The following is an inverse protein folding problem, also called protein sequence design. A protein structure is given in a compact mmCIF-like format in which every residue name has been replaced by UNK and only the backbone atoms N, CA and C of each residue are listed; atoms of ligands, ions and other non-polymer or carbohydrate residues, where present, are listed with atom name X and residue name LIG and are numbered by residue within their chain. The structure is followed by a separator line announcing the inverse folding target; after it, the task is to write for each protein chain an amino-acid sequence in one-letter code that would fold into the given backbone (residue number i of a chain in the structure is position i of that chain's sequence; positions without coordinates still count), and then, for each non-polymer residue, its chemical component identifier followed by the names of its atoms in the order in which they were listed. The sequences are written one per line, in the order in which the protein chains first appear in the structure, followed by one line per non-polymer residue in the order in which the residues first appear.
data_IF_123512610765
#
_entry.id   IF_123512610765
#
_cell.length_a   1.000
_cell.length_b   1.000
_cell.length_c   1.000
_cell.angle_alpha   90.00
_cell.angle_beta   90.00
_cell.angle_gamma   90.00
#
_symmetry.space_group_name_H-M   'P 1'
#
loop_
_entity.id
_entity.type
_entity.pdbx_description
1 polymer ?
#
# COMPACT_ATOMS: atom_id res chain seq x y z
N UNK A 1 -32.77 -5.80 18.61
CA UNK A 1 -33.16 -7.34 17.68
C UNK A 1 -33.04 -7.06 16.22
N UNK A 2 -32.03 -7.86 16.08
CA UNK A 2 -32.03 -7.99 15.01
C UNK A 2 -32.20 -9.45 14.08
N UNK A 3 -32.77 -9.16 12.95
CA UNK A 3 -33.94 -10.17 12.58
C UNK A 3 -33.14 -10.89 11.55
N UNK A 4 -33.81 -12.16 11.77
CA UNK A 4 -33.25 -13.54 11.35
C UNK A 4 -33.06 -13.27 9.69
N UNK A 5 -33.79 -12.67 9.19
CA UNK A 5 -33.63 -11.97 8.05
C UNK A 5 -31.96 -11.46 7.66
N UNK A 6 -31.78 -10.13 8.71
CA UNK A 6 -30.94 -9.25 8.06
C UNK A 6 -29.56 -10.00 8.42
N UNK A 7 -29.58 -11.02 9.68
CA UNK A 7 -28.46 -11.62 9.63
C UNK A 7 -27.94 -13.09 8.09
N UNK A 8 -28.90 -13.15 7.78
CA UNK A 8 -28.89 -14.08 6.60
C UNK A 8 -27.97 -12.98 5.50
N UNK A 9 -29.20 -11.89 5.40
CA UNK A 9 -28.59 -11.32 4.27
C UNK A 9 -27.06 -10.55 4.67
N UNK A 10 -26.59 -10.50 5.46
CA UNK A 10 -25.41 -10.06 6.32
C UNK A 10 -24.63 -11.25 5.98
N UNK A 11 -24.28 -12.42 6.09
CA UNK A 11 -23.70 -13.41 5.89
C UNK A 11 -23.60 -13.75 4.01
N UNK A 12 -24.85 -13.51 3.05
CA UNK A 12 -24.81 -13.54 1.95
C UNK A 12 -23.76 -12.35 1.23
N UNK A 13 -23.64 -11.33 1.89
CA UNK A 13 -22.75 -9.94 1.83
C UNK A 13 -21.44 -10.37 2.05
N UNK A 14 -21.74 -11.26 3.22
CA UNK A 14 -19.75 -11.02 3.32
C UNK A 14 -19.13 -12.17 2.58
N UNK A 15 -20.05 -12.95 1.91
CA UNK A 15 -19.61 -14.02 1.39
C UNK A 15 -19.61 -13.08 -0.08
N UNK A 16 -20.39 -12.43 -0.27
CA UNK A 16 -20.03 -11.25 -1.82
C UNK A 16 -18.53 -11.13 -1.90
N UNK A 17 -18.62 -9.74 -0.50
CA UNK A 17 -17.43 -9.50 -0.59
C UNK A 17 -16.15 -10.25 -0.18
N UNK A 18 -16.18 -11.22 -0.04
CA UNK A 18 -14.58 -12.58 0.55
C UNK A 18 -14.43 -12.99 -1.22
N UNK A 19 -15.37 -13.34 -1.67
CA UNK A 19 -15.43 -13.58 -3.21
C UNK A 19 -14.37 -12.72 -4.26
N UNK A 20 -15.12 -11.25 -4.25
CA UNK A 20 -14.24 -10.62 -5.09
C UNK A 20 -12.71 -10.22 -4.13
N UNK A 21 -12.65 -10.14 -2.78
CA UNK A 21 -11.11 -10.35 -2.23
C UNK A 21 -10.57 -11.16 -3.46
N UNK A 22 -10.24 -12.49 -2.77
CA UNK A 22 -10.07 -13.89 -3.37
C UNK A 22 -9.77 -13.65 -4.66
N UNK A 23 -10.92 -12.97 -5.58
CA UNK A 23 -10.62 -12.63 -7.27
C UNK A 23 -9.36 -11.54 -7.38
N UNK A 24 -9.39 -10.36 -6.58
CA UNK A 24 -8.31 -9.36 -6.90
C UNK A 24 -7.17 -9.76 -6.42
N UNK A 25 -6.89 -10.43 -5.55
CA UNK A 25 -5.74 -11.36 -4.86
C UNK A 25 -5.65 -12.61 -5.87
N UNK A 26 -5.82 -13.03 -7.13
CA UNK A 26 -5.62 -13.63 -8.11
C UNK A 26 -5.76 -15.44 -7.25
N UNK A 27 -5.99 -15.36 -6.31
CA UNK A 27 -6.58 -16.79 -5.72
C UNK A 27 -7.72 -17.63 -5.64
N UNK A 28 -7.35 -18.77 -5.81
CA UNK A 28 -8.87 -19.77 -6.25
C UNK A 28 -10.01 -18.82 -5.05
N UNK A 29 -11.37 -18.94 -5.65
CA UNK A 29 -12.38 -18.41 -4.04
C UNK A 29 -12.16 -19.70 -3.26
N UNK A 30 -10.88 -19.60 -2.53
CA UNK A 30 -10.70 -20.90 -1.44
C UNK A 30 -12.39 -20.20 0.02
N UNK A 31 -12.85 -21.16 0.66
CA UNK A 31 -13.23 -20.67 1.96
C UNK A 31 -12.37 -20.37 2.35
N UNK A 32 -12.84 -18.67 3.32
CA UNK A 32 -11.68 -18.07 3.88
C UNK A 32 -11.67 -18.70 5.09
N UNK A 33 -10.41 -18.70 5.81
CA UNK A 33 -10.06 -19.05 7.07
C UNK A 33 -10.36 -18.34 8.27
N UNK A 34 -10.85 -18.93 9.11
CA UNK A 34 -11.55 -18.09 10.03
C UNK A 34 -11.12 -16.44 11.07
N UNK A 35 -9.60 -16.44 10.47
CA UNK A 35 -9.12 -15.03 10.61
C UNK A 35 -9.24 -14.24 9.58
N UNK A 36 -9.89 -14.38 8.37
CA UNK A 36 -9.81 -14.08 6.82
C UNK A 36 -11.47 -13.06 7.11
N UNK A 37 -12.17 -14.50 7.74
CA UNK A 37 -13.71 -14.13 8.35
C UNK A 37 -13.79 -13.08 9.18
N UNK A 38 -13.04 -12.84 10.01
CA UNK A 38 -13.13 -11.55 11.25
C UNK A 38 -12.30 -10.59 11.14
N UNK A 39 -11.17 -10.50 9.96
CA UNK A 39 -10.70 -9.46 8.88
C UNK A 39 -12.27 -8.67 8.51
N UNK A 40 -12.89 -9.32 7.55
CA UNK A 40 -14.19 -8.74 6.55
C UNK A 40 -14.84 -8.74 7.87
N UNK A 41 -15.26 -9.14 8.83
CA UNK A 41 -16.26 -8.72 9.74
C UNK A 41 -16.01 -6.96 10.32
N UNK A 42 -14.95 -6.98 10.51
CA UNK A 42 -14.03 -5.67 11.11
C UNK A 42 -14.31 -4.65 10.12
N UNK A 43 -14.26 -4.77 9.09
CA UNK A 43 -13.87 -4.11 8.06
C UNK A 43 -15.42 -3.21 7.26
N UNK A 44 -16.59 -4.38 7.55
CA UNK A 44 -17.51 -4.22 7.37
C UNK A 44 -17.89 -3.58 8.67
N UNK A 45 -18.31 -4.49 9.39
CA UNK A 45 -19.30 -3.96 11.08
C UNK A 45 -18.68 -3.39 11.54
N UNK A 46 -17.29 -2.62 11.84
CA UNK A 46 -16.89 -1.94 12.89
C UNK A 46 -16.39 -0.87 12.34
N UNK A 47 -15.84 -0.96 10.72
CA UNK A 47 -15.47 0.00 10.50
C UNK A 47 -16.52 0.98 9.54
N UNK A 48 -17.82 0.30 9.33
CA UNK A 48 -18.66 0.63 8.48
C UNK A 48 -18.42 0.58 7.29
N UNK A 49 -17.20 0.04 6.54
CA UNK A 49 -16.81 0.79 4.83
C UNK A 49 -17.78 -0.30 4.20
N UNK A 50 -17.89 0.56 2.93
CA UNK A 50 -18.27 0.27 1.62
C UNK A 50 -17.78 -0.89 1.04
N UNK A 51 -18.47 -1.89 0.31
CA UNK A 51 -17.17 -2.78 -0.67
C UNK A 51 -16.46 -2.49 -1.64
N UNK A 52 -16.71 -1.20 -2.28
CA UNK A 52 -15.72 -0.29 -3.39
C UNK A 52 -14.59 0.14 -2.21
N UNK A 53 -14.60 0.55 -0.92
CA UNK A 53 -13.58 1.12 -0.28
C UNK A 53 -12.81 -0.28 -0.12
N UNK A 54 -13.53 -1.23 0.29
CA UNK A 54 -12.76 -2.09 1.05
C UNK A 54 -12.03 -3.39 -0.33
N UNK A 55 -12.29 -3.09 -1.44
CA UNK A 55 -11.71 -3.10 -3.37
C UNK A 55 -10.99 -2.62 -3.09
N UNK A 56 -11.00 -1.45 -2.46
CA UNK A 56 -9.64 -0.20 -3.12
C UNK A 56 -8.63 -0.64 -2.52
N UNK A 57 -8.99 -0.95 -1.22
CA UNK A 57 -7.43 -0.86 -0.53
C UNK A 57 -7.03 -2.55 -0.85
N UNK A 58 -7.79 -3.58 -0.94
CA UNK A 58 -7.12 -4.67 -1.73
C UNK A 58 -6.47 -4.48 -3.11
N UNK A 59 -7.07 -3.79 -4.02
CA UNK A 59 -6.06 -3.44 -5.24
C UNK A 59 -5.01 -2.95 -4.60
N UNK A 60 -5.06 -1.76 -3.70
CA UNK A 60 -3.44 -1.32 -3.40
C UNK A 60 -2.60 -2.19 -2.53
N UNK A 61 -3.37 -2.76 -1.96
CA UNK A 61 -2.24 -4.04 -1.38
C UNK A 61 -1.78 -5.13 -2.45
N UNK A 62 -2.36 -5.43 -3.67
CA UNK A 62 -1.84 -5.97 -4.67
C UNK A 62 -0.35 -5.44 -5.29
N UNK A 63 -0.73 -3.90 -5.78
CA UNK A 63 0.29 -3.33 -6.60
C UNK A 63 1.80 -3.25 -5.38
N UNK A 64 1.47 -2.76 -4.19
CA UNK A 64 2.69 -2.69 -3.12
C UNK A 64 3.30 -4.05 -2.11
N UNK A 65 2.05 -5.48 -2.75
CA UNK A 65 2.94 -6.53 -1.53
C UNK A 65 2.37 -7.93 -2.72
N UNK A 66 3.01 -8.31 -3.37
CA UNK A 66 3.30 -9.67 -4.14
C UNK A 66 3.68 -10.98 -3.58
N UNK A 67 3.61 -10.76 -2.34
CA UNK A 67 3.43 -12.44 -1.75
C UNK A 67 3.67 -11.87 0.10
N UNK A 68 2.75 -12.78 0.46
CA UNK A 68 2.70 -12.55 1.81
C UNK A 68 1.02 -12.44 2.41
N UNK A 69 1.17 -12.26 3.68
CA UNK A 69 -0.20 -11.76 4.45
C UNK A 69 -1.02 -10.83 3.90
N UNK A 70 -1.88 -10.44 3.08
CA UNK A 70 -2.60 -9.72 2.09
C UNK A 70 -3.60 -8.89 3.09
N UNK A 71 -4.41 -10.03 3.64
CA UNK A 71 -5.35 -9.48 5.08
C UNK A 71 -4.79 -8.49 6.02
N UNK A 72 -3.54 -8.95 6.43
CA UNK A 72 -3.13 -7.81 7.60
C UNK A 72 -2.57 -6.37 6.98
N UNK A 73 -1.99 -6.65 5.77
CA UNK A 73 -1.40 -5.41 4.87
C UNK A 73 -2.86 -4.82 4.78
N UNK A 74 -3.67 -4.93 3.98
CA UNK A 74 -5.36 -4.05 4.01
C UNK A 74 -5.39 -4.13 5.20
N UNK A 75 -5.86 -4.79 6.52
CA UNK A 75 -6.34 -4.29 7.56
C UNK A 75 -5.53 -3.18 7.91
N UNK A 76 -4.13 -3.08 7.56
CA UNK A 76 -3.49 -1.02 8.15
C UNK A 76 -3.69 -0.32 7.09
N UNK A 77 -3.66 -0.68 5.93
CA UNK A 77 -4.56 0.59 5.12
C UNK A 77 -5.97 1.12 5.17
N UNK A 78 -7.17 -0.42 5.78
CA UNK A 78 -8.19 0.24 6.17
C UNK A 78 -8.35 0.82 7.91
N UNK A 79 -7.43 0.29 8.57
CA UNK A 79 -7.05 1.07 9.81
C UNK A 79 -6.71 2.59 9.80
N UNK A 80 -6.17 2.85 9.13
CA UNK A 80 -5.60 4.06 8.73
C UNK A 80 -6.64 5.22 8.07
N UNK A 81 -7.24 4.57 7.11
CA UNK A 81 -8.34 5.54 6.90
C UNK A 81 -9.66 5.70 7.71
N UNK A 82 -9.45 4.43 8.58
CA UNK A 82 -10.60 4.78 9.29
C UNK A 82 -10.44 5.81 10.68
N UNK A 83 -9.01 5.55 11.19
CA UNK A 83 -8.28 6.84 11.93
C UNK A 83 -8.21 8.40 11.47
N UNK A 84 -8.41 8.24 10.02
CA UNK A 84 -8.63 9.70 9.25
C UNK A 84 -9.93 9.52 8.67
N UNK A 85 -11.30 9.08 9.10
CA UNK A 85 -12.46 9.60 8.73
C UNK A 85 -12.85 9.42 7.58
N UNK A 86 -12.30 8.54 6.97
CA UNK A 86 -12.42 8.26 5.47
C UNK A 86 -14.06 7.88 5.60
N UNK A 87 -15.01 8.42 4.43
CA UNK A 87 -16.31 7.95 4.07
C UNK A 87 -16.30 7.54 2.81
N UNK A 88 -15.87 8.27 1.60
CA UNK A 88 -15.85 8.38 0.59
C UNK A 88 -14.97 7.78 -0.16
N UNK A 89 -14.74 7.52 -1.24
CA UNK A 89 -13.23 7.62 -1.93
C UNK A 89 -12.75 9.07 -2.44
N UNK A 90 -13.22 9.77 -2.43
CA UNK A 90 -12.77 11.44 -2.33
C UNK A 90 -11.63 11.48 -1.42
N UNK A 91 -12.19 11.30 -0.12
CA UNK A 91 -11.33 11.49 0.89
C UNK A 91 -9.95 10.40 0.96
N UNK A 92 -10.16 9.60 0.20
CA UNK A 92 -8.97 8.54 0.12
C UNK A 92 -8.00 8.97 -0.99
N UNK A 93 -8.47 9.79 -2.10
CA UNK A 93 -7.49 10.78 -2.75
C UNK A 93 -6.96 11.73 -2.37
N UNK A 94 -7.74 12.90 -1.14
CA UNK A 94 -7.04 13.62 -0.10
C UNK A 94 -5.88 13.30 0.82
N UNK A 95 -6.21 11.73 1.08
CA UNK A 95 -5.13 11.28 2.13
C UNK A 95 -4.09 10.96 1.60
N UNK A 96 -3.94 10.32 0.32
CA UNK A 96 -3.09 9.63 -0.70
C UNK A 96 -2.07 11.11 -1.08
N UNK A 97 -2.57 12.08 -1.80
CA UNK A 97 -2.11 13.43 -1.62
C UNK A 97 -1.32 13.72 -0.41
N UNK A 98 -1.99 14.41 0.27
CA UNK A 98 -1.26 14.45 1.56
C UNK A 98 -0.12 13.69 1.96
N UNK A 99 0.16 12.32 1.77
CA UNK A 99 1.00 11.68 2.14
C UNK A 99 2.38 11.97 1.34
N UNK A 100 2.01 11.63 0.10
CA UNK A 100 2.92 12.23 -1.03
C UNK A 100 3.51 13.19 -0.62
N UNK A 101 2.67 14.31 -0.75
CA UNK A 101 2.97 15.82 -0.37
C UNK A 101 4.29 15.46 1.40
N UNK A 102 3.64 14.88 2.18
CA UNK A 102 4.47 14.47 3.56
C UNK A 102 5.77 13.60 2.98
N UNK A 103 5.54 12.93 2.48
CA UNK A 103 6.61 12.18 2.09
C UNK A 103 8.08 13.41 1.21
N UNK A 104 7.10 13.85 0.33
CA UNK A 104 7.94 14.54 -0.43
C UNK A 104 8.95 15.57 0.44
N UNK A 105 8.23 16.19 1.71
CA UNK A 105 9.00 16.91 2.44
C UNK A 105 9.75 16.28 3.43
N UNK A 106 9.57 15.29 3.62
CA UNK A 106 10.32 14.68 4.68
C UNK A 106 11.58 14.25 3.80
N UNK A 107 11.66 13.79 2.54
CA UNK A 107 12.84 13.60 1.78
C UNK A 107 13.46 14.73 1.66
N UNK A 108 12.99 16.06 1.38
CA UNK A 108 13.33 17.00 1.45
C UNK A 108 14.46 17.72 2.67
N UNK A 109 13.58 17.27 3.75
CA UNK A 109 14.27 17.93 4.63
C UNK A 109 15.59 16.89 5.35
N UNK A 110 15.71 15.71 4.55
CA UNK A 110 16.69 14.56 5.06
C UNK A 110 17.91 14.91 3.85
N UNK A 111 17.82 15.74 2.63
CA UNK A 111 18.93 16.14 1.98
C UNK A 111 19.58 16.66 2.57
N UNK A 112 21.35 16.06 3.25
CA UNK A 112 22.23 16.78 3.91
C UNK A 112 22.68 18.13 3.06
N UNK A 113 22.30 19.51 3.09
CA UNK A 113 23.46 20.05 2.27
C UNK A 113 24.44 19.77 2.38
N UNK A 114 24.70 18.97 0.93
CA UNK A 114 26.24 19.54 0.91
C UNK A 114 26.95 20.50 0.75
N UNK A 115 27.47 21.29 1.51
CA UNK A 115 27.86 22.55 1.98
C UNK A 115 28.71 22.79 3.28
N UNK A 116 29.40 21.36 3.75
CA UNK A 116 30.34 21.47 4.86
C UNK A 116 31.76 21.94 4.23
N UNK A 117 31.97 22.74 4.14
CA UNK A 117 33.77 22.99 3.34
C UNK A 117 34.88 22.91 4.13
N UNK A 118 35.50 21.72 4.39
CA UNK A 118 37.03 21.69 5.00
C UNK A 118 37.34 21.92 6.09
N UNK A 119 37.50 19.73 6.51
CA UNK A 119 38.28 20.23 7.78
C UNK A 119 39.37 19.56 7.60
N UNK A 120 40.50 19.65 7.64
CA UNK A 120 41.44 18.15 7.42
C UNK A 120 41.49 17.44 8.87
N UNK A 121 41.17 15.79 9.48
CA UNK A 121 42.50 15.37 9.94
C UNK A 121 42.15 13.93 10.10
N UNK A 122 42.45 13.05 10.12
CA UNK A 122 42.08 11.93 9.90
C UNK A 122 42.47 10.56 11.46
N UNK A 123 40.91 10.28 11.92
CA UNK A 123 40.71 9.40 12.90
C UNK A 123 40.24 8.09 12.57
N UNK A 124 40.69 6.86 11.89
CA UNK A 124 39.92 5.57 11.79
C UNK A 124 39.06 5.52 13.06
N UNK A 125 37.49 5.11 12.64
CA UNK A 125 36.67 4.36 13.55
C UNK A 125 35.77 3.60 12.35
N UNK A 126 35.41 2.69 12.90
CA UNK A 126 34.97 1.01 11.70
C UNK A 126 34.05 1.68 10.42
N UNK A 127 33.74 0.96 9.90
CA UNK A 127 32.68 0.79 8.72
C UNK A 127 31.95 0.21 8.85
N UNK A 128 31.10 1.28 9.55
CA UNK A 128 29.28 0.69 9.49
C UNK A 128 28.93 1.25 8.11
N UNK A 129 28.49 -0.21 7.50
CA UNK A 129 27.40 -0.10 6.15
C UNK A 129 26.37 1.06 6.52
N UNK A 130 27.26 2.00 5.58
CA UNK A 130 25.83 2.98 5.81
C UNK A 130 24.99 2.50 4.19
N UNK A 131 23.51 1.90 4.42
CA UNK A 131 23.04 1.65 3.60
C UNK A 131 22.67 2.53 3.07
N UNK A 132 23.36 3.13 1.74
CA UNK A 132 22.53 4.47 0.70
C UNK A 132 21.25 4.40 1.07
N UNK A 133 20.26 5.33 1.77
CA UNK A 133 19.00 5.05 1.28
C UNK A 133 18.50 5.51 -0.08
N UNK A 134 18.08 4.48 -0.77
CA UNK A 134 17.36 4.61 -2.12
C UNK A 134 16.50 5.73 -2.12
N UNK A 135 16.82 6.58 -2.79
CA UNK A 135 16.38 8.03 -3.32
C UNK A 135 15.84 7.97 -4.54
N UNK A 136 14.91 7.27 -4.80
CA UNK A 136 13.37 7.18 -6.02
C UNK A 136 13.45 8.57 -6.42
N UNK A 137 14.36 8.72 -7.55
CA UNK A 137 14.21 9.51 -8.57
C UNK A 137 13.22 9.20 -9.54
N UNK A 138 11.73 9.36 -9.65
CA UNK A 138 11.05 8.94 -10.76
C UNK A 138 11.58 9.38 -12.15
N UNK A 139 12.00 10.82 -12.41
CA UNK A 139 12.40 11.06 -13.36
C UNK A 139 13.87 10.25 -14.08
N UNK A 140 14.42 9.60 -13.36
CA UNK A 140 15.65 8.83 -13.53
C UNK A 140 15.41 7.28 -13.82
N UNK A 141 14.12 7.30 -13.07
CA UNK A 141 13.40 5.45 -13.19
C UNK A 141 12.58 5.61 -14.89
N UNK A 142 12.08 6.79 -15.26
CA UNK A 142 11.36 6.97 -16.59
C UNK A 142 12.61 6.64 -17.53
N UNK A 143 13.66 7.05 -17.19
CA UNK A 143 14.83 7.88 -19.03
C UNK A 143 15.27 6.06 -18.50
N UNK A 144 15.45 5.41 -17.05
CA UNK A 144 16.26 3.93 -17.31
C UNK A 144 14.91 3.07 -17.86
N UNK A 145 13.56 3.29 -17.79
CA UNK A 145 12.93 2.65 -18.29
C UNK A 145 12.80 2.68 -20.16
N UNK A 146 13.07 3.76 -20.48
CA UNK A 146 12.81 4.02 -21.79
C UNK A 146 14.40 3.74 -22.45
N UNK A 147 15.58 3.77 -22.19
CA UNK A 147 16.52 3.49 -22.03
C UNK A 147 17.10 2.06 -22.11
N UNK A 148 16.26 1.34 -21.47
CA UNK A 148 16.26 -0.53 -21.42
C UNK A 148 15.42 -0.73 -22.94
N UNK A 149 14.61 -0.21 -23.01
CA UNK A 149 13.36 -0.37 -24.15
C UNK A 149 13.82 -0.08 -25.23
N UNK A 150 14.88 0.97 -25.56
CA UNK A 150 15.55 1.25 -26.64
C UNK A 150 16.98 0.26 -27.30
N UNK A 151 17.93 0.07 -26.15
CA UNK A 151 18.35 -1.17 -26.10
C UNK A 151 18.16 -2.77 -26.52
N UNK A 152 16.94 -2.91 -26.04
CA UNK A 152 16.53 -4.44 -26.33
C UNK A 152 16.00 -4.23 -28.23
N UNK A 153 15.17 -2.91 -28.44
CA UNK A 153 15.08 -2.58 -29.67
C UNK A 153 16.28 -2.48 -30.75
N UNK A 154 17.37 -2.19 -30.29
CA UNK A 154 18.84 -1.92 -31.12
C UNK A 154 19.47 -3.74 -31.33
N UNK A 155 19.75 -4.67 -30.24
CA UNK A 155 19.72 -5.86 -29.75
C UNK A 155 18.71 -6.81 -31.16
N UNK A 156 18.11 -6.41 -31.70
CA UNK A 156 17.00 -7.89 -32.36
C UNK A 156 17.02 -7.39 -33.85
N UNK A 157 18.48 -6.47 -34.40
CA UNK A 157 18.68 -6.49 -36.01
C UNK A 157 19.98 -6.77 -36.14
#
# INVERSE_FOLDING_TARGET
MNSIEEAKADKKFREGISKSIYKIFGQAPTVPVRKEIAYIAKWTDTYGFTDEIIIEACNRTMAHMHSGNLFNYTDGILTRWYTNNVKDMSDIEKLDKLHSEEMSKTFQKNIPFANAKFSKTPKAAPKKQTFDQRTYDYKDLERKLIANRDSKLKSNK
#
